data_IF_202811571251
#
_entry.id   IF_202811571251
#
_cell.length_a   1.000
_cell.length_b   1.000
_cell.length_c   1.000
_cell.angle_alpha   90.00
_cell.angle_beta   90.00
_cell.angle_gamma   90.00
#
_symmetry.space_group_name_H-M   'P 1'
#
loop_
_entity.id
_entity.type
_entity.pdbx_description
1 polymer ?
#
# COMPACT_ATOMS: atom_id res chain seq x y z
N UNK A 1 20.42 -11.59 5.82
CA UNK A 1 18.41 -11.20 5.77
C UNK A 1 17.97 -11.75 4.52
N UNK A 2 17.95 -13.02 4.15
CA UNK A 2 17.86 -13.53 2.72
C UNK A 2 16.94 -14.28 2.47
N UNK A 3 15.45 -14.57 3.42
CA UNK A 3 14.67 -15.16 2.91
C UNK A 3 13.64 -14.06 2.13
N UNK A 4 12.71 -14.55 1.03
CA UNK A 4 12.05 -13.85 0.39
C UNK A 4 11.19 -13.98 1.47
N UNK A 5 10.15 -13.08 2.16
CA UNK A 5 9.09 -12.90 3.12
C UNK A 5 7.62 -13.64 1.78
N UNK A 6 7.83 -14.64 2.23
CA UNK A 6 6.68 -15.52 1.96
C UNK A 6 5.05 -15.21 2.50
N UNK A 7 4.65 -14.54 1.62
CA UNK A 7 3.07 -13.85 1.11
C UNK A 7 2.69 -14.78 2.49
N UNK A 8 1.43 -14.31 3.51
CA UNK A 8 0.85 -15.21 4.21
C UNK A 8 -0.64 -15.75 3.30
N UNK A 9 -1.21 -16.66 3.58
CA UNK A 9 -2.07 -17.70 3.10
C UNK A 9 -3.38 -16.43 2.92
N UNK A 10 -3.84 -15.51 3.90
CA UNK A 10 -4.50 -14.93 3.96
C UNK A 10 -4.53 -13.79 2.53
N UNK A 11 -3.15 -13.52 2.86
CA UNK A 11 -2.54 -12.40 1.92
C UNK A 11 -2.65 -12.76 0.04
N UNK A 12 -2.18 -14.65 0.24
CA UNK A 12 -2.51 -14.68 -1.34
C UNK A 12 -4.01 -14.88 -1.56
N UNK A 13 -4.73 -15.38 -0.64
CA UNK A 13 -6.36 -15.38 -0.63
C UNK A 13 -6.74 -14.12 -1.30
N UNK A 14 -6.65 -12.92 -0.19
CA UNK A 14 -6.96 -11.52 -0.72
C UNK A 14 -6.55 -11.72 -2.31
N UNK A 15 -5.37 -11.77 -2.40
CA UNK A 15 -5.12 -11.62 -4.06
C UNK A 15 -5.85 -12.37 -4.95
N UNK A 16 -6.17 -13.63 -4.72
CA UNK A 16 -7.04 -14.56 -5.58
C UNK A 16 -8.52 -13.85 -5.57
N UNK A 17 -9.04 -13.26 -4.93
CA UNK A 17 -10.50 -12.80 -4.45
C UNK A 17 -10.60 -11.12 -5.07
N UNK A 18 -9.61 -10.55 -4.96
CA UNK A 18 -9.68 -9.46 -5.63
C UNK A 18 -9.16 -9.78 -7.36
N UNK A 19 -8.64 -10.74 -7.56
CA UNK A 19 -8.56 -10.96 -9.17
C UNK A 19 -9.86 -11.54 -9.75
N UNK A 20 -10.60 -12.24 -9.01
CA UNK A 20 -11.78 -12.90 -9.68
C UNK A 20 -12.70 -11.46 -9.48
N UNK A 21 -12.73 -10.44 -9.04
CA UNK A 21 -13.40 -9.09 -8.97
C UNK A 21 -13.28 -8.04 -9.90
N UNK A 22 -12.14 -8.32 -10.43
CA UNK A 22 -11.60 -7.62 -11.13
C UNK A 22 -11.88 -8.10 -12.72
N UNK A 23 -12.02 -9.56 -12.66
CA UNK A 23 -12.11 -9.77 -14.11
C UNK A 23 -13.99 -10.02 -14.43
N UNK A 24 -14.44 -8.96 -13.46
CA UNK A 24 -15.99 -9.04 -13.79
C UNK A 24 -15.99 -7.52 -13.86
N UNK A 25 -15.26 -6.81 -13.84
CA UNK A 25 -15.27 -5.42 -13.94
C UNK A 25 -16.05 -4.86 -15.47
N UNK A 26 -16.32 -3.73 -15.45
CA UNK A 26 -16.28 -3.09 -16.97
C UNK A 26 -14.87 -2.34 -17.15
N UNK A 27 -14.82 -1.82 -18.57
CA UNK A 27 -13.72 -0.91 -18.48
C UNK A 27 -13.63 0.07 -17.92
N UNK A 28 -14.71 0.87 -17.37
CA UNK A 28 -14.88 1.97 -17.06
C UNK A 28 -14.22 1.79 -15.10
N UNK A 29 -14.72 0.64 -14.96
CA UNK A 29 -14.92 0.03 -13.67
C UNK A 29 -13.01 -0.18 -13.12
N UNK A 30 -12.74 -0.47 -14.09
CA UNK A 30 -11.55 -1.38 -13.30
C UNK A 30 -10.36 -0.08 -14.17
N UNK A 31 -10.79 1.01 -14.65
CA UNK A 31 -10.19 2.20 -15.36
C UNK A 31 -10.11 2.84 -13.68
N UNK A 32 -11.41 3.64 -13.29
CA UNK A 32 -11.58 4.14 -11.89
C UNK A 32 -10.85 3.34 -10.91
N UNK A 33 -11.03 1.91 -10.64
CA UNK A 33 -10.52 1.06 -9.78
C UNK A 33 -8.87 1.46 -8.99
N UNK A 34 -8.55 1.49 -10.94
CA UNK A 34 -6.96 1.47 -11.09
C UNK A 34 -6.53 2.77 -10.42
N UNK A 35 -7.16 4.04 -10.77
CA UNK A 35 -6.98 5.35 -10.21
C UNK A 35 -7.07 5.22 -8.77
N UNK A 36 -7.79 4.85 -7.99
CA UNK A 36 -7.85 4.55 -7.03
C UNK A 36 -6.70 4.23 -6.00
N UNK A 37 -6.48 2.42 -7.18
CA UNK A 37 -5.74 1.80 -6.00
C UNK A 37 -4.37 2.40 -6.08
N UNK A 38 -3.92 3.50 -6.77
CA UNK A 38 -2.71 4.10 -7.09
C UNK A 38 -2.60 5.40 -6.19
N UNK A 39 -3.59 5.57 -5.88
CA UNK A 39 -3.75 6.68 -4.30
C UNK A 39 -3.39 6.52 -3.41
N UNK A 40 -4.12 5.27 -3.27
CA UNK A 40 -3.47 4.28 -1.61
C UNK A 40 -3.03 4.00 -1.62
N UNK A 41 -1.73 3.68 -2.55
CA UNK A 41 -0.84 3.18 -2.69
C UNK A 41 0.25 4.14 -2.14
N UNK A 42 0.33 5.52 -2.45
CA UNK A 42 0.33 6.75 -2.17
C UNK A 42 0.57 7.30 -1.14
N UNK A 43 -0.59 7.45 -0.19
CA UNK A 43 -1.09 7.30 1.12
C UNK A 43 -0.25 6.36 1.67
N UNK A 44 -0.52 4.92 1.93
CA UNK A 44 0.20 4.11 2.46
C UNK A 44 1.90 4.27 2.83
N UNK A 45 2.15 4.22 1.00
CA UNK A 45 3.58 4.87 1.33
C UNK A 45 4.19 5.97 2.54
N UNK A 46 3.66 7.15 1.80
CA UNK A 46 3.29 8.61 2.96
C UNK A 46 3.35 7.84 4.60
N UNK A 47 2.21 7.61 4.54
CA UNK A 47 2.06 6.92 6.10
C UNK A 47 3.15 6.35 6.76
N UNK A 48 3.98 4.78 6.17
CA UNK A 48 4.89 4.17 6.63
C UNK A 48 6.48 5.53 6.58
N UNK A 49 6.30 6.05 5.37
CA UNK A 49 7.57 7.15 5.61
C UNK A 49 7.39 7.70 7.24
N UNK A 50 6.21 8.36 7.44
CA UNK A 50 5.77 9.16 8.65
C UNK A 50 6.21 8.25 10.16
N UNK A 51 5.68 7.06 9.68
CA UNK A 51 5.83 5.88 11.14
C UNK A 51 7.17 5.78 10.66
N UNK A 52 8.39 5.57 10.46
CA UNK A 52 9.14 5.07 10.46
C UNK A 52 10.22 6.63 10.55
N UNK A 53 9.79 8.04 10.57
CA UNK A 53 10.58 9.00 10.56
C UNK A 53 10.47 9.07 12.13
N UNK A 54 8.83 9.10 12.60
CA UNK A 54 8.79 9.05 13.71
C UNK A 54 9.46 7.72 14.86
N UNK A 55 9.70 6.94 14.46
CA UNK A 55 10.70 5.65 14.92
C UNK A 55 12.03 5.56 15.60
N UNK A 56 11.92 6.48 14.31
CA UNK A 56 13.98 7.26 14.14
C UNK A 56 14.15 8.58 14.67
N UNK A 57 13.39 9.19 15.15
CA UNK A 57 13.37 10.49 15.95
C UNK A 57 14.09 11.67 14.93
N UNK A 58 13.64 11.18 13.79
CA UNK A 58 13.93 12.47 12.29
C UNK A 58 12.72 13.10 11.96
N UNK A 59 11.93 13.34 13.45
CA UNK A 59 10.71 14.11 13.04
C UNK A 59 11.65 15.46 13.39
N UNK A 60 11.33 16.64 12.35
CA UNK A 60 11.81 18.07 12.33
C UNK A 60 11.66 18.86 13.57
N UNK A 61 12.62 18.88 14.86
CA UNK A 61 12.11 19.21 15.21
C UNK A 61 11.95 21.25 14.87
N UNK A 62 10.94 21.62 15.21
CA UNK A 62 10.98 23.17 14.68
C UNK A 62 11.38 24.14 15.36
N UNK A 63 11.80 24.11 16.69
CA UNK A 63 12.76 24.47 17.68
C UNK A 63 14.25 25.00 17.37
N UNK A 64 15.01 24.27 16.31
CA UNK A 64 15.78 24.94 15.61
C UNK A 64 16.01 25.50 13.97
N UNK A 65 15.70 26.68 13.83
CA UNK A 65 15.68 28.08 13.56
C UNK A 65 15.78 29.06 13.96
#
# INVERSE_FOLDING_TARGET
>A
MDQPMEMPLEKQFSVRSFEAQVRQMSLQQAQDCLVQLYEQMLMRETLYQQFLKHKWGLESNPDFD
#
